data_IF_861178886009
#
_entry.id   IF_861178886009
#
_cell.length_a   1.000
_cell.length_b   1.000
_cell.length_c   1.000
_cell.angle_alpha   90.00
_cell.angle_beta   90.00
_cell.angle_gamma   90.00
#
_symmetry.space_group_name_H-M   'P 1'
#
loop_
_entity.id
_entity.type
_entity.pdbx_description
1 polymer ?
#
# COMPACT_ATOMS: atom_id res chain seq x y z
N UNK A 1 -36.36 34.71 -8.76
CA UNK A 1 -35.14 34.39 -8.65
C UNK A 1 -34.68 33.34 -7.19
N UNK A 2 -34.75 32.51 -7.22
CA UNK A 2 -34.34 31.21 -5.88
C UNK A 2 -32.97 31.01 -5.22
N UNK A 3 -32.20 31.58 -4.41
CA UNK A 3 -30.96 31.33 -4.35
C UNK A 3 -31.21 30.14 -3.29
N UNK A 4 -30.50 28.82 -3.69
CA UNK A 4 -30.26 27.92 -3.38
C UNK A 4 -28.60 28.06 -2.31
N UNK A 5 -28.82 27.88 -1.15
CA UNK A 5 -28.43 27.52 0.03
C UNK A 5 -27.68 26.22 0.30
N UNK A 6 -26.37 25.91 -0.41
CA UNK A 6 -25.74 24.80 -0.58
C UNK A 6 -24.90 24.72 0.91
N UNK A 7 -25.43 24.16 1.83
CA UNK A 7 -24.90 23.77 3.04
C UNK A 7 -23.85 22.59 2.72
N UNK A 8 -22.78 23.64 2.68
CA UNK A 8 -20.95 22.83 2.68
C UNK A 8 -21.04 21.48 4.10
N UNK A 9 -21.22 20.30 3.83
CA UNK A 9 -21.45 19.25 5.02
C UNK A 9 -19.95 19.07 5.13
N UNK A 10 -19.42 19.12 6.29
CA UNK A 10 -17.66 19.44 6.25
C UNK A 10 -17.86 17.34 6.44
N UNK A 11 -17.56 16.68 6.06
CA UNK A 11 -17.24 15.70 6.01
C UNK A 11 -16.26 15.87 7.35
N UNK A 12 -16.70 15.08 8.42
CA UNK A 12 -15.84 14.97 9.97
C UNK A 12 -15.58 13.29 9.86
N UNK A 13 -13.92 13.46 9.42
CA UNK A 13 -13.28 12.59 9.40
C UNK A 13 -13.02 12.11 10.86
N UNK A 14 -12.69 10.96 11.05
CA UNK A 14 -12.36 10.12 12.26
C UNK A 14 -11.36 11.01 12.63
N UNK A 15 -11.65 11.93 14.03
CA UNK A 15 -10.41 12.62 14.64
C UNK A 15 -9.15 11.72 15.06
N UNK A 16 -7.79 11.50 14.35
CA UNK A 16 -6.88 11.24 14.90
C UNK A 16 -6.47 11.15 16.10
N UNK A 17 -5.94 9.82 17.03
CA UNK A 17 -5.92 9.82 18.49
C UNK A 17 -4.75 10.48 18.96
N UNK A 18 -3.85 10.85 17.61
CA UNK A 18 -2.93 11.79 18.33
C UNK A 18 -2.51 12.89 16.79
N UNK A 19 -1.88 13.87 17.24
CA UNK A 19 -1.66 14.61 16.00
C UNK A 19 -0.25 14.35 15.58
N UNK A 20 0.13 13.96 16.63
CA UNK A 20 1.65 13.49 16.02
C UNK A 20 2.29 12.25 16.87
N UNK A 21 2.21 10.59 16.30
CA UNK A 21 3.13 9.68 16.86
C UNK A 21 4.38 10.19 16.70
N UNK A 22 5.19 9.33 18.00
CA UNK A 22 6.56 8.77 17.71
C UNK A 22 6.95 7.55 18.18
N UNK A 23 7.51 6.91 17.07
CA UNK A 23 8.31 5.06 16.86
C UNK A 23 9.26 5.03 16.60
N UNK A 24 10.14 6.19 17.40
CA UNK A 24 11.51 6.57 17.00
C UNK A 24 12.27 5.84 18.28
N UNK A 25 13.23 4.35 17.92
CA UNK A 25 14.13 4.27 18.55
C UNK A 25 13.94 2.59 18.42
N UNK A 26 14.76 1.97 18.97
CA UNK A 26 14.81 0.22 19.11
C UNK A 26 13.20 -0.23 18.81
N UNK A 27 12.85 -1.18 17.24
CA UNK A 27 11.41 -1.79 17.59
C UNK A 27 11.36 -3.72 17.38
N UNK A 28 10.90 -4.14 17.50
CA UNK A 28 10.16 -5.33 17.49
C UNK A 28 9.10 -5.85 16.92
N UNK A 29 8.94 -6.10 15.59
CA UNK A 29 7.68 -6.54 14.74
C UNK A 29 7.65 -8.58 15.00
N UNK A 30 6.25 -8.80 15.38
CA UNK A 30 5.99 -10.16 15.88
C UNK A 30 4.91 -10.18 14.54
N UNK A 31 5.13 -10.83 13.89
CA UNK A 31 3.99 -11.45 12.62
C UNK A 31 3.18 -13.28 13.26
N UNK A 32 2.39 -13.19 12.98
CA UNK A 32 1.51 -14.64 12.92
C UNK A 32 1.87 -15.47 12.64
N UNK A 33 3.31 -15.61 12.02
CA UNK A 33 3.50 -17.20 11.08
C UNK A 33 4.96 -17.49 12.12
N UNK A 34 4.97 -16.49 13.02
CA UNK A 34 6.30 -16.85 14.12
C UNK A 34 7.23 -15.99 13.14
N UNK A 35 7.51 -15.21 12.34
CA UNK A 35 8.61 -14.38 11.71
C UNK A 35 8.83 -12.87 12.82
N UNK A 36 10.11 -12.76 13.11
CA UNK A 36 10.63 -11.51 13.91
C UNK A 36 11.58 -10.65 13.68
N UNK A 37 11.06 -10.04 13.24
CA UNK A 37 11.95 -8.60 12.57
C UNK A 37 12.12 -7.44 13.93
N UNK A 38 14.04 -7.35 14.12
CA UNK A 38 14.38 -5.99 14.93
C UNK A 38 14.51 -5.25 14.12
N UNK A 39 14.87 -3.95 14.72
CA UNK A 39 15.46 -3.17 13.91
C UNK A 39 15.44 -1.82 14.83
N UNK A 40 16.22 -0.48 14.24
CA UNK A 40 15.66 0.78 14.50
C UNK A 40 15.44 1.86 13.73
N UNK A 41 14.44 2.36 14.53
CA UNK A 41 13.49 3.32 13.96
C UNK A 41 13.95 4.49 13.57
N UNK A 42 14.68 5.15 13.08
CA UNK A 42 14.86 7.10 12.78
C UNK A 42 13.45 7.29 12.35
N UNK A 43 13.55 8.17 12.95
CA UNK A 43 11.72 9.89 13.17
C UNK A 43 12.54 11.19 12.69
N UNK A 44 11.42 11.37 11.80
CA UNK A 44 11.80 13.09 10.76
C UNK A 44 10.12 13.71 10.67
N UNK A 45 9.85 13.83 11.69
CA UNK A 45 8.34 14.60 11.44
C UNK A 45 7.44 12.90 11.20
N UNK A 46 6.88 13.06 10.03
CA UNK A 46 6.21 12.38 10.01
C UNK A 46 6.62 10.60 9.00
N UNK A 47 7.78 10.89 8.10
CA UNK A 47 9.02 9.94 7.72
C UNK A 47 9.79 9.34 8.93
N UNK A 48 9.59 8.37 8.77
CA UNK A 48 10.24 6.70 9.56
C UNK A 48 11.42 6.03 8.29
N UNK A 49 12.98 6.09 8.68
CA UNK A 49 13.86 5.25 7.95
C UNK A 49 14.79 4.67 9.21
N UNK A 50 15.51 3.77 8.86
CA UNK A 50 15.96 3.14 9.12
C UNK A 50 16.83 1.57 8.93
N UNK A 51 17.57 0.40 9.85
CA UNK A 51 17.59 -0.48 9.50
C UNK A 51 16.98 -1.72 10.21
N UNK A 52 16.63 -2.81 9.31
CA UNK A 52 15.57 -3.92 9.86
C UNK A 52 16.66 -5.41 9.75
N UNK A 53 16.33 -6.05 10.82
CA UNK A 53 17.02 -7.60 10.73
C UNK A 53 15.74 -8.31 11.35
N UNK A 54 16.21 -9.28 9.95
CA UNK A 54 15.35 -10.50 10.47
C UNK A 54 15.70 -11.93 10.99
N UNK A 55 15.45 -12.63 12.04
CA UNK A 55 15.78 -13.96 12.35
C UNK A 55 14.46 -14.78 11.74
N UNK A 56 15.31 -15.80 10.70
CA UNK A 56 13.95 -17.19 10.33
C UNK A 56 13.87 -18.08 11.59
N UNK A 57 12.53 -18.72 11.60
CA UNK A 57 12.32 -20.21 12.56
C UNK A 57 13.67 -20.59 12.63
N UNK A 58 14.26 -20.69 11.61
CA UNK A 58 15.56 -22.06 12.13
C UNK A 58 16.47 -21.10 12.70
N UNK A 59 16.70 -19.69 13.02
CA UNK A 59 17.61 -19.29 13.23
C UNK A 59 18.68 -19.33 12.46
N UNK A 60 18.87 -19.94 11.49
CA UNK A 60 19.78 -19.99 10.31
C UNK A 60 19.66 -18.62 9.27
N UNK A 61 18.62 -18.39 8.57
CA UNK A 61 18.10 -17.87 8.41
C UNK A 61 18.09 -16.38 8.61
N UNK A 62 19.40 -15.11 8.42
CA UNK A 62 19.13 -13.79 8.70
C UNK A 62 19.18 -13.06 7.66
N UNK A 63 18.65 -12.06 7.59
CA UNK A 63 18.66 -10.74 6.57
C UNK A 63 17.92 -9.17 7.26
N UNK A 64 19.36 -8.88 6.46
CA UNK A 64 19.31 -7.17 7.02
C UNK A 64 18.30 -6.41 5.89
N UNK A 65 17.78 -4.93 6.18
CA UNK A 65 17.17 -4.73 4.93
C UNK A 65 16.90 -2.90 5.46
N UNK A 66 17.44 -1.91 4.82
CA UNK A 66 16.83 -0.89 4.65
C UNK A 66 15.54 -0.56 4.71
N UNK A 67 15.58 0.00 6.21
CA UNK A 67 13.60 0.33 6.12
C UNK A 67 13.31 2.51 6.13
N UNK A 68 12.28 2.16 5.21
CA UNK A 68 11.62 3.29 4.78
C UNK A 68 10.09 3.81 5.05
N UNK A 69 9.50 4.34 5.24
CA UNK A 69 7.82 4.73 5.94
C UNK A 69 7.71 5.97 5.85
N UNK A 70 5.97 6.22 6.21
CA UNK A 70 5.44 7.26 6.78
C UNK A 70 4.13 6.92 7.91
N UNK A 71 4.41 8.33 8.58
CA UNK A 71 3.15 8.17 9.86
C UNK A 71 2.20 9.10 9.41
N UNK A 72 0.54 9.02 9.20
CA UNK A 72 -0.26 9.97 8.63
C UNK A 72 -1.32 9.52 9.46
N UNK A 73 -1.19 10.69 10.70
CA UNK A 73 -2.64 10.66 11.47
C UNK A 73 -1.92 9.02 12.35
N UNK A 74 -2.99 8.41 12.46
CA UNK A 74 -3.16 7.00 13.11
C UNK A 74 -2.57 5.77 12.24
N UNK A 75 -2.03 6.03 11.26
CA UNK A 75 -1.64 4.95 10.21
C UNK A 75 -0.02 4.91 9.92
N UNK A 76 0.52 3.91 10.08
CA UNK A 76 1.74 3.66 9.87
C UNK A 76 1.86 2.74 8.57
N UNK A 77 3.05 3.50 7.95
CA UNK A 77 3.17 2.28 6.56
C UNK A 77 5.18 2.72 6.51
N UNK A 78 5.12 1.14 6.10
CA UNK A 78 6.85 1.55 5.64
C UNK A 78 7.28 0.07 5.48
N UNK A 79 7.95 0.00 4.25
CA UNK A 79 8.67 -1.02 3.81
C UNK A 79 10.28 -1.23 4.41
N UNK A 80 10.74 -2.39 4.31
CA UNK A 80 11.90 -3.12 4.07
C UNK A 80 12.70 -3.53 3.12
N UNK A 81 13.21 -2.94 2.67
CA UNK A 81 14.31 -3.91 1.45
C UNK A 81 14.93 -5.18 2.35
N UNK A 82 14.73 -5.91 1.67
CA UNK A 82 15.59 -7.22 2.30
C UNK A 82 16.78 -7.46 1.47
N UNK A 83 17.54 -8.11 2.20
CA UNK A 83 19.17 -8.20 1.33
C UNK A 83 19.93 -9.07 2.20
N UNK A 84 19.89 -10.61 1.99
CA UNK A 84 20.16 -11.23 2.98
C UNK A 84 20.71 -12.59 2.06
N UNK A 85 21.92 -13.56 2.42
CA UNK A 85 22.47 -14.86 2.18
C UNK A 85 22.03 -15.69 3.08
N UNK A 86 21.34 -16.42 2.64
CA UNK A 86 20.73 -17.96 3.51
C UNK A 86 21.46 -18.81 2.73
N UNK A 87 22.09 -19.52 3.81
CA UNK A 87 22.93 -20.72 3.27
C UNK A 87 22.18 -22.13 3.22
N UNK A 88 21.75 -22.50 2.01
CA UNK A 88 21.16 -23.94 2.53
C UNK A 88 22.56 -25.46 2.41
N UNK A 89 22.24 -25.47 3.68
CA UNK A 89 23.40 -26.44 3.88
C UNK A 89 22.66 -28.34 3.75
N UNK A 90 23.30 -28.68 2.45
CA UNK A 90 23.11 -30.24 2.62
C UNK A 90 24.02 -30.78 2.64
N UNK A 91 24.97 -31.70 2.01
CA UNK A 91 26.09 -31.98 1.99
C UNK A 91 27.43 -30.98 1.49
N UNK A 92 26.87 -29.98 0.83
CA UNK A 92 27.39 -28.92 0.59
C UNK A 92 26.85 -27.45 1.06
N UNK A 93 27.45 -26.07 1.56
CA UNK A 93 26.40 -25.13 1.91
C UNK A 93 26.08 -24.58 1.00
N UNK A 94 25.38 -24.11 0.32
CA UNK A 94 24.86 -23.40 -0.83
C UNK A 94 24.31 -22.03 -0.53
N UNK A 95 24.93 -20.26 -0.60
CA UNK A 95 24.80 -19.20 -0.12
C UNK A 95 23.81 -19.02 -1.64
N UNK A 96 22.61 -18.41 -1.09
CA UNK A 96 21.23 -18.48 -1.79
C UNK A 96 21.54 -16.55 -1.49
N UNK A 97 21.73 -15.73 -2.65
CA UNK A 97 20.85 -14.61 -2.36
C UNK A 97 19.81 -14.12 -2.52
N UNK A 98 18.97 -13.34 -1.26
CA UNK A 98 17.54 -13.29 -0.91
C UNK A 98 17.98 -11.57 -1.32
N UNK A 99 16.98 -11.36 -1.99
CA UNK A 99 16.25 -9.62 -2.26
C UNK A 99 15.00 -9.60 -2.12
N UNK A 100 14.30 -8.96 -1.23
CA UNK A 100 12.89 -9.20 -1.41
C UNK A 100 12.32 -7.82 -0.60
N UNK A 101 11.14 -7.23 -0.04
CA UNK A 101 10.82 -6.56 -0.07
C UNK A 101 9.20 -6.79 0.80
N UNK A 102 9.83 -6.30 2.52
CA UNK A 102 8.26 -6.59 3.23
C UNK A 102 7.58 -5.41 3.25
N UNK A 103 6.20 -5.39 3.36
CA UNK A 103 5.56 -4.39 3.40
C UNK A 103 4.65 -4.26 4.47
N UNK A 104 4.69 -2.96 5.21
CA UNK A 104 4.02 -3.14 6.44
C UNK A 104 2.83 -2.16 7.08
N UNK A 105 1.62 -2.58 6.97
CA UNK A 105 0.71 -1.28 6.97
C UNK A 105 -0.41 -2.29 7.92
N UNK A 106 -0.57 -0.71 9.20
CA UNK A 106 -0.76 -0.86 10.11
C UNK A 106 -1.64 0.46 10.42
N UNK A 107 -2.24 0.27 12.12
CA UNK A 107 -2.96 1.10 12.61
C UNK A 107 -2.31 1.83 13.68
N UNK A 108 -2.20 2.75 14.66
CA UNK A 108 -1.91 2.79 15.89
C UNK A 108 -2.87 3.20 16.73
N UNK A 109 -2.96 2.51 17.80
CA UNK A 109 -4.20 2.35 18.83
C UNK A 109 -4.60 4.18 19.33
N UNK A 110 -5.46 3.70 20.14
CA UNK A 110 -5.42 5.68 21.42
C UNK A 110 -4.19 5.58 22.46
N UNK A 111 -4.23 3.85 23.11
CA UNK A 111 -2.70 3.82 23.86
C UNK A 111 -1.08 3.88 22.88
N UNK A 112 -1.43 4.28 21.59
CA UNK A 112 0.02 3.48 20.87
C UNK A 112 0.25 2.30 20.23
N UNK A 113 -0.86 1.48 20.43
CA UNK A 113 -0.16 0.14 20.46
C UNK A 113 -0.78 -0.21 18.77
N UNK A 114 0.70 -0.26 18.09
CA UNK A 114 0.54 -0.81 16.73
C UNK A 114 0.63 -2.06 16.06
N UNK A 115 -0.69 -2.29 15.37
CA UNK A 115 -0.75 -3.62 14.53
C UNK A 115 -1.14 -3.49 13.14
N UNK A 116 -0.82 -4.29 12.64
CA UNK A 116 -1.40 -3.90 11.49
C UNK A 116 -1.66 -5.37 10.13
N UNK A 117 -1.62 -5.46 9.14
CA UNK A 117 -1.50 -6.69 8.67
C UNK A 117 0.37 -6.28 7.52
N UNK A 118 0.80 -8.18 6.94
CA UNK A 118 1.48 -8.12 5.93
C UNK A 118 1.33 -9.18 5.45
N UNK A 119 2.07 -8.89 4.28
CA UNK A 119 2.19 -10.51 3.42
C UNK A 119 2.99 -11.26 4.04
N UNK A 120 2.79 -11.94 3.72
CA UNK A 120 3.73 -13.61 4.05
C UNK A 120 4.79 -13.74 3.34
N UNK A 121 6.11 -13.72 3.48
CA UNK A 121 7.28 -13.82 2.40
C UNK A 121 7.27 -15.27 1.97
N UNK A 122 6.95 -16.06 2.77
CA UNK A 122 6.94 -17.30 2.22
C UNK A 122 5.61 -17.96 1.02
N UNK A 123 4.55 -16.88 1.59
CA UNK A 123 3.29 -17.66 0.90
C UNK A 123 3.13 -16.14 0.39
N UNK A 124 3.51 -15.60 -0.87
CA UNK A 124 2.90 -13.90 -0.74
C UNK A 124 1.44 -13.59 -1.14
N UNK A 125 0.90 -14.81 -1.17
CA UNK A 125 -0.80 -14.48 -1.39
C UNK A 125 -1.42 -14.98 0.17
N UNK A 126 -0.77 -15.45 0.81
CA UNK A 126 -1.69 -15.17 2.51
C UNK A 126 -1.48 -13.81 2.87
N UNK A 127 -1.97 -13.49 3.44
CA UNK A 127 -1.59 -12.10 4.63
C UNK A 127 -1.58 -12.59 6.34
N UNK A 128 -0.48 -12.42 6.82
CA UNK A 128 -0.51 -12.25 8.16
C UNK A 128 -0.59 -10.93 9.02
N UNK A 129 -0.88 -10.90 10.00
CA UNK A 129 -1.21 -10.22 11.20
C UNK A 129 0.42 -9.68 11.47
N UNK A 130 0.63 -8.62 11.93
CA UNK A 130 1.72 -8.36 13.24
C UNK A 130 1.61 -7.25 13.67
N UNK A 131 2.53 -7.15 14.82
CA UNK A 131 2.27 -6.05 15.98
C UNK A 131 3.95 -5.23 16.28
N UNK A 132 3.67 -4.19 17.03
CA UNK A 132 4.83 -3.91 17.36
C UNK A 132 5.35 -4.22 18.60
N UNK A 133 6.22 -4.54 19.40
CA UNK A 133 6.02 -4.91 20.86
C UNK A 133 6.12 -3.42 21.64
N UNK A 134 6.93 -2.41 20.94
CA UNK A 134 6.65 -1.07 22.21
C UNK A 134 5.32 -0.15 21.78
N UNK A 135 4.65 0.46 22.22
CA UNK A 135 3.58 1.22 22.14
C UNK A 135 4.35 2.66 21.13
N UNK A 136 3.77 3.44 20.25
CA UNK A 136 3.96 4.34 19.66
C UNK A 136 4.23 5.28 20.96
N UNK A 137 4.64 6.81 20.99
CA UNK A 137 4.58 7.16 21.67
C UNK A 137 3.66 9.33 21.22
N UNK A 138 2.47 9.27 21.84
CA UNK A 138 1.78 10.37 21.85
C UNK A 138 2.63 12.01 21.70
N UNK A 139 3.65 12.70 20.61
CA UNK A 139 4.28 14.02 21.32
C UNK A 139 3.06 15.25 21.22
N UNK A 140 1.85 15.11 20.31
CA UNK A 140 1.29 15.88 20.81
C UNK A 140 -0.90 15.41 20.77
N UNK A 141 -1.42 16.04 21.60
CA UNK A 141 -2.91 15.15 21.89
C UNK A 141 -3.69 16.55 20.86
N UNK A 142 -4.95 16.28 20.06
CA UNK A 142 -5.22 17.05 19.48
C UNK A 142 -6.15 17.91 20.46
N UNK A 143 -5.88 19.38 19.89
CA UNK A 143 -6.33 20.46 20.70
C UNK A 143 -7.88 19.88 21.15
N UNK A 144 -8.54 19.26 22.77
CA UNK A 144 -9.79 18.98 22.50
C UNK A 144 -10.58 19.90 22.39
N UNK A 145 -11.84 19.72 21.68
CA UNK A 145 -12.70 20.85 20.92
C UNK A 145 -13.13 21.68 22.22
N UNK A 146 -13.22 22.90 21.84
CA UNK A 146 -13.54 23.57 22.30
C UNK A 146 -15.21 22.97 23.71
N UNK A 147 -15.06 22.85 24.55
CA UNK A 147 -15.85 22.13 25.17
C UNK A 147 -17.50 22.95 25.15
N UNK A 148 -18.43 22.93 24.11
CA UNK A 148 -19.78 23.41 23.91
C UNK A 148 -19.99 24.11 25.77
N UNK A 149 -19.65 25.34 26.52
CA UNK A 149 -20.53 25.45 27.50
C UNK A 149 -21.73 24.57 27.93
N UNK A 150 -22.15 23.99 28.05
CA UNK A 150 -23.19 23.37 28.08
C UNK A 150 -24.38 24.49 28.42
N UNK A 151 -25.22 24.77 27.92
CA UNK A 151 -25.81 25.89 28.08
C UNK A 151 -26.86 24.99 29.27
N UNK A 152 -26.29 26.33 30.38
CA UNK A 152 -26.90 26.25 31.77
C UNK A 152 -28.41 26.12 31.57
N UNK A 153 -29.04 24.97 31.48
CA UNK A 153 -30.11 24.80 31.65
C UNK A 153 -30.68 24.77 33.47
N UNK A 154 -31.39 25.93 33.01
CA UNK A 154 -31.92 26.36 34.48
C UNK A 154 -33.31 25.37 34.36
N UNK A 155 -33.75 24.64 35.91
CA UNK A 155 -34.55 23.77 36.48
C UNK A 155 -35.92 23.69 36.12
N UNK A 156 -36.28 23.18 35.46
CA UNK A 156 -38.08 22.92 34.95
C UNK A 156 -38.78 21.79 34.36
N UNK A 157 -38.83 20.78 35.26
CA UNK A 157 -40.10 19.74 34.95
C UNK A 157 -39.97 18.59 34.76
N UNK A 158 -40.67 17.82 35.44
CA UNK A 158 -41.37 16.40 35.32
C UNK A 158 -41.41 15.95 33.73
N UNK A 159 -41.30 14.81 34.06
CA UNK A 159 -41.63 13.33 33.29
C UNK A 159 -42.77 12.88 33.51
N UNK A 160 -43.28 12.54 32.21
CA UNK A 160 -44.03 11.26 32.55
C UNK A 160 -44.05 9.80 31.51
N UNK A 161 -44.31 8.68 32.32
CA UNK A 161 -43.68 7.30 31.95
C UNK A 161 -44.83 6.83 31.11
N UNK A 162 -44.59 6.24 29.79
CA UNK A 162 -44.62 4.75 29.61
C UNK A 162 -46.03 4.55 29.22
N UNK A 163 -46.50 3.43 28.26
CA UNK A 163 -45.57 2.33 27.37
C UNK A 163 -45.82 1.48 26.12
N UNK A 164 -45.71 0.21 25.55
CA UNK A 164 -44.90 0.03 24.24
C UNK A 164 -45.88 -0.74 23.38
N UNK A 165 -45.46 -1.82 22.43
CA UNK A 165 -44.88 -2.48 21.79
C UNK A 165 -45.83 -2.38 20.08
N UNK A 166 -44.95 -2.27 18.96
CA UNK A 166 -45.83 -2.79 17.84
C UNK A 166 -44.33 -3.52 17.00
N UNK A 167 -45.01 -4.64 16.17
CA UNK A 167 -44.03 -5.29 15.27
C UNK A 167 -43.79 -5.23 13.74
N UNK A 168 -43.11 -5.98 13.03
CA UNK A 168 -43.33 -6.53 11.99
C UNK A 168 -43.78 -5.29 10.17
N UNK A 169 -42.70 -5.31 9.57
CA UNK A 169 -42.97 -5.33 8.00
C UNK A 169 -41.87 -5.44 7.47
N UNK A 170 -41.78 -6.88 6.75
CA UNK A 170 -40.81 -7.38 5.79
C UNK A 170 -41.71 -6.45 4.50
N UNK A 171 -40.85 -6.15 3.21
CA UNK A 171 -40.84 -6.66 1.85
C UNK A 171 -39.79 -7.07 1.03
N UNK A 172 -40.04 -7.60 0.31
CA UNK A 172 -38.71 -7.95 -0.82
C UNK A 172 -38.55 -7.06 -1.90
N UNK A 173 -37.38 -7.00 -2.76
CA UNK A 173 -37.79 -7.52 -4.10
C UNK A 173 -37.50 -6.35 -5.19
N UNK A 174 -37.01 -5.99 -5.48
CA UNK A 174 -36.62 -4.19 -6.64
C UNK A 174 -34.93 -4.65 -7.75
N UNK A 175 -35.20 -5.91 -8.49
CA UNK A 175 -34.74 -5.58 -9.38
C UNK A 175 -34.89 -4.47 -10.22
N UNK A 176 -34.18 -3.61 -10.81
CA UNK A 176 -34.83 -2.59 -11.59
C UNK A 176 -33.11 -2.38 -12.83
N UNK A 177 -32.93 -2.86 -13.86
CA UNK A 177 -32.24 -2.76 -15.43
C UNK A 177 -32.63 -1.46 -15.86
N UNK A 178 -32.41 -0.72 -16.13
CA UNK A 178 -32.24 0.65 -17.37
C UNK A 178 -31.40 0.25 -18.46
N UNK A 179 -31.73 0.24 -19.32
CA UNK A 179 -31.02 0.36 -21.06
C UNK A 179 -31.17 1.35 -21.23
N UNK A 180 -29.61 2.06 -22.28
CA UNK A 180 -29.71 2.65 -23.04
C UNK A 180 -30.49 3.78 -23.02
N UNK A 181 -29.56 5.12 -23.39
CA UNK A 181 -29.99 6.15 -24.59
C UNK A 181 -28.40 6.94 -24.73
N UNK A 182 -28.20 6.64 -26.02
CA UNK A 182 -27.46 7.24 -27.23
C UNK A 182 -27.86 8.78 -26.94
N UNK A 183 -26.74 9.50 -27.51
CA UNK A 183 -26.41 10.45 -28.43
C UNK A 183 -27.37 11.72 -28.28
N UNK A 184 -26.31 13.32 -27.70
CA UNK A 184 -26.55 14.59 -28.12
C UNK A 184 -25.39 15.20 -28.18
N UNK A 185 -24.44 14.94 -29.14
CA UNK A 185 -23.07 15.81 -29.39
C UNK A 185 -23.76 17.34 -29.62
N UNK A 186 -24.14 18.43 -28.66
CA UNK A 186 -23.86 19.65 -28.79
C UNK A 186 -22.39 20.13 -28.72
N UNK A 187 -22.07 21.13 -30.02
CA UNK A 187 -20.89 21.20 -30.32
C UNK A 187 -21.41 23.12 -29.27
N UNK A 188 -20.29 22.82 -28.19
CA UNK A 188 -20.21 24.14 -27.54
C UNK A 188 -19.17 24.44 -27.50
N UNK A 189 -18.67 25.91 -28.45
CA UNK A 189 -17.25 26.77 -28.36
C UNK A 189 -16.00 26.25 -27.54
N UNK A 190 -15.09 26.13 -29.17
CA UNK A 190 -13.91 26.16 -28.74
C UNK A 190 -13.43 27.35 -27.56
N UNK A 191 -13.15 27.21 -26.24
CA UNK A 191 -12.26 27.95 -25.13
C UNK A 191 -10.85 26.84 -25.73
N UNK A 192 -9.79 27.94 -26.07
CA UNK A 192 -8.39 27.57 -26.05
C UNK A 192 -8.36 27.27 -24.26
N UNK A 193 -8.48 26.19 -24.13
CA UNK A 193 -7.94 25.69 -22.76
C UNK A 193 -6.71 25.12 -23.15
N UNK A 194 -6.07 26.02 -21.88
CA UNK A 194 -4.53 25.65 -21.71
C UNK A 194 -4.68 23.61 -21.31
N UNK A 195 -4.14 22.74 -21.99
CA UNK A 195 -4.09 21.54 -21.56
C UNK A 195 -3.40 21.80 -20.40
N UNK A 196 -4.48 21.14 -19.06
CA UNK A 196 -3.22 20.72 -17.65
C UNK A 196 -2.01 19.93 -18.21
N UNK A 197 -1.34 20.31 -17.67
CA UNK A 197 -0.22 20.01 -17.66
C UNK A 197 0.12 18.74 -16.54
N UNK A 198 0.04 18.02 -17.57
CA UNK A 198 0.59 16.52 -16.51
C UNK A 198 1.15 16.74 -15.83
N UNK A 199 0.76 15.71 -14.20
CA UNK A 199 1.94 16.14 -13.04
C UNK A 199 3.13 15.25 -13.54
N UNK A 200 4.31 16.11 -13.56
CA UNK A 200 5.75 14.98 -13.58
C UNK A 200 5.96 14.05 -12.80
N UNK A 201 5.98 12.90 -13.42
CA UNK A 201 6.13 11.45 -12.91
C UNK A 201 7.65 11.53 -12.09
N UNK A 202 7.76 11.62 -10.42
CA UNK A 202 9.27 10.88 -10.43
C UNK A 202 9.30 9.76 -9.92
N UNK A 203 10.79 9.82 -10.46
CA UNK A 203 11.58 8.50 -9.94
C UNK A 203 10.78 7.52 -8.62
N UNK A 204 10.44 8.10 -7.48
CA UNK A 204 9.69 7.62 -6.22
C UNK A 204 8.19 6.88 -6.72
N UNK A 205 7.77 7.66 -7.74
CA UNK A 205 6.55 7.21 -8.22
C UNK A 205 6.67 6.28 -9.16
N UNK A 206 7.72 5.88 -9.39
CA UNK A 206 8.33 4.54 -10.26
C UNK A 206 8.16 2.94 -9.22
N UNK A 207 9.01 3.61 -8.34
CA UNK A 207 8.29 2.62 -7.14
C UNK A 207 7.26 2.30 -6.28
N UNK A 208 7.58 1.44 -6.34
CA UNK A 208 6.27 0.09 -4.41
C UNK A 208 5.80 -0.92 -5.21
N UNK A 209 4.69 -1.00 -4.96
CA UNK A 209 3.51 -2.03 -5.00
C UNK A 209 3.14 -1.27 -6.10
N UNK A 210 2.62 -2.67 -6.85
CA UNK A 210 1.15 -2.61 -7.72
C UNK A 210 0.42 -3.71 -8.21
N UNK A 211 -0.65 -3.78 -8.25
CA UNK A 211 -1.29 -4.66 -8.88
C UNK A 211 -1.24 -4.89 -9.78
N UNK A 212 -0.80 -6.34 -10.51
CA UNK A 212 -1.09 -6.16 -12.06
C UNK A 212 -1.57 -7.71 -12.80
N UNK A 213 -1.46 -7.28 -13.80
CA UNK A 213 -2.08 -8.46 -15.20
C UNK A 213 -1.38 -9.81 -14.82
N UNK A 214 -0.07 -9.71 -14.01
CA UNK A 214 0.92 -10.48 -13.77
C UNK A 214 0.92 -10.78 -12.25
N UNK A 215 -0.33 -10.63 -11.31
CA UNK A 215 -0.66 -10.58 -10.03
C UNK A 215 0.50 -9.59 -9.67
N UNK A 216 0.88 -9.65 -8.15
CA UNK A 216 1.38 -8.49 -7.21
C UNK A 216 2.89 -8.27 -7.90
N UNK A 217 2.96 -6.81 -8.07
CA UNK A 217 4.54 -6.44 -8.25
C UNK A 217 5.21 -5.74 -7.19
N UNK A 218 6.51 -5.80 -7.10
CA UNK A 218 6.85 -4.95 -6.16
C UNK A 218 8.18 -4.46 -6.75
N UNK A 219 8.18 -3.07 -7.17
CA UNK A 219 9.62 -2.38 -7.68
C UNK A 219 10.29 -1.77 -6.97
N UNK A 220 11.89 -1.53 -6.54
CA UNK A 220 12.99 -0.97 -6.10
C UNK A 220 13.75 -0.54 -7.42
N UNK A 221 14.76 0.50 -6.43
CA UNK A 221 15.73 1.42 -7.33
C UNK A 221 16.13 0.18 -8.44
N UNK A 222 16.74 -1.03 -8.66
CA UNK A 222 17.30 -1.65 -9.18
C UNK A 222 16.30 -2.76 -10.51
N UNK A 223 15.71 -3.03 -9.29
CA UNK A 223 14.63 -4.45 -9.86
C UNK A 223 13.51 -4.33 -9.10
N UNK A 224 12.80 -5.91 -9.06
CA UNK A 224 11.52 -6.24 -8.48
C UNK A 224 11.50 -7.83 -8.64
N UNK A 225 10.04 -7.83 -8.14
CA UNK A 225 9.13 -9.32 -8.23
C UNK A 225 7.78 -8.97 -8.22
N UNK A 226 7.68 -10.09 -9.01
CA UNK A 226 6.11 -10.12 -9.11
C UNK A 226 5.67 -11.64 -9.18
N UNK A 227 4.16 -12.23 -9.21
CA UNK A 227 3.81 -13.21 -8.49
C UNK A 227 3.86 -14.07 -9.12
N UNK A 228 3.71 -14.06 -10.17
CA UNK A 228 3.69 -14.86 -11.41
C UNK A 228 4.51 -15.67 -12.02
N UNK A 229 4.55 -17.04 -11.42
CA UNK A 229 5.97 -17.90 -11.54
C UNK A 229 7.31 -17.39 -10.76
N UNK A 230 7.12 -17.09 -9.79
CA UNK A 230 8.27 -16.45 -8.71
C UNK A 230 9.30 -15.28 -9.61
N UNK A 231 8.38 -14.77 -10.63
CA UNK A 231 8.74 -13.56 -11.26
C UNK A 231 9.82 -12.53 -11.03
N UNK A 232 11.31 -11.85 -11.78
CA UNK A 232 11.74 -11.57 -11.15
C UNK A 232 12.16 -10.18 -11.96
N UNK A 233 12.16 -9.14 -11.85
CA UNK A 233 12.70 -8.04 -12.85
C UNK A 233 13.85 -6.73 -12.41
N UNK A 234 14.21 -6.78 -13.42
CA UNK A 234 15.85 -6.19 -13.94
C UNK A 234 15.78 -4.65 -14.42
N UNK A 235 15.82 -3.78 -13.92
CA UNK A 235 15.66 -2.27 -14.21
C UNK A 235 16.99 -2.10 -15.41
N UNK A 236 16.59 -1.82 -16.32
CA UNK A 236 17.53 -1.52 -17.20
C UNK A 236 18.29 -0.01 -17.57
N UNK A 237 16.76 0.77 -17.52
CA UNK A 237 16.66 2.45 -17.71
C UNK A 237 15.51 2.83 -17.28
N UNK A 238 15.57 3.89 -16.93
CA UNK A 238 14.85 4.84 -17.03
C UNK A 238 14.93 6.11 -17.45
N UNK A 239 13.72 7.11 -18.02
CA UNK A 239 13.82 7.88 -18.85
C UNK A 239 12.65 8.53 -19.00
N UNK A 240 12.39 9.98 -18.06
CA UNK A 240 11.12 9.99 -18.07
C UNK A 240 10.22 9.89 -17.14
N UNK A 241 8.90 9.18 -17.68
CA UNK A 241 7.94 8.49 -17.09
C UNK A 241 7.98 7.03 -17.53
N UNK A 242 9.06 6.30 -18.20
CA UNK A 242 9.15 5.08 -18.90
C UNK A 242 10.24 4.74 -18.32
N UNK A 243 10.06 3.47 -18.02
CA UNK A 243 10.71 2.08 -17.51
C UNK A 243 10.83 0.97 -17.87
N UNK A 244 12.54 0.67 -18.64
CA UNK A 244 12.47 -0.49 -19.36
C UNK A 244 13.52 -1.40 -18.65
N UNK A 245 13.40 -2.43 -19.01
CA UNK A 245 14.49 -3.97 -18.65
C UNK A 245 13.69 -5.20 -19.02
N UNK A 246 14.22 -6.25 -18.08
CA UNK A 246 14.19 -7.86 -18.26
C UNK A 246 13.10 -8.34 -17.26
N UNK A 247 12.24 -9.57 -17.55
CA UNK A 247 11.71 -9.78 -16.78
C UNK A 247 12.15 -11.48 -16.60
N UNK A 248 11.99 -12.14 -15.70
CA UNK A 248 12.60 -13.42 -15.79
C UNK A 248 11.58 -14.37 -14.72
N UNK A 249 11.33 -15.54 -14.91
CA UNK A 249 10.72 -16.83 -14.60
C UNK A 249 11.19 -17.88 -14.51
N UNK A 250 10.60 -18.98 -13.59
CA UNK A 250 10.74 -20.18 -13.15
C UNK A 250 10.08 -21.00 -13.75
N UNK A 251 9.01 -20.52 -14.58
CA UNK A 251 8.16 -21.50 -15.41
C UNK A 251 7.54 -20.93 -17.04
N UNK A 252 7.63 -21.57 -17.85
CA UNK A 252 7.42 -20.98 -18.78
C UNK A 252 7.57 -21.38 -20.17
N UNK A 253 7.88 -20.65 -21.42
CA UNK A 253 8.76 -20.35 -22.31
C UNK A 253 9.89 -19.91 -22.14
N UNK A 254 10.86 -21.50 -22.85
CA UNK A 254 12.56 -21.19 -22.27
C UNK A 254 13.11 -20.37 -23.98
N UNK A 255 14.18 -19.71 -23.50
CA UNK A 255 14.79 -18.99 -24.88
C UNK A 255 15.92 -19.76 -25.33
N UNK A 256 16.52 -19.68 -26.18
CA UNK A 256 17.63 -20.61 -27.00
C UNK A 256 19.35 -20.62 -25.83
N UNK A 257 18.67 -19.53 -24.89
CA UNK A 257 20.00 -19.73 -24.14
C UNK A 257 19.65 -20.78 -22.84
N UNK A 258 18.26 -21.42 -22.75
CA UNK A 258 17.67 -21.79 -21.66
C UNK A 258 16.98 -21.69 -20.82
N UNK A 259 17.21 -20.10 -20.57
CA UNK A 259 16.49 -19.44 -19.62
C UNK A 259 14.97 -19.00 -20.01
N UNK A 260 14.23 -18.25 -19.03
CA UNK A 260 12.83 -18.03 -19.37
C UNK A 260 12.54 -16.85 -18.96
N UNK A 261 13.00 -15.86 -19.73
CA UNK A 261 13.04 -14.35 -19.63
C UNK A 261 12.65 -13.82 -20.69
N UNK A 262 12.13 -12.26 -20.70
CA UNK A 262 12.09 -11.68 -22.13
C UNK A 262 12.08 -10.02 -21.51
N UNK A 263 12.28 -8.97 -22.32
CA UNK A 263 11.83 -7.29 -22.23
C UNK A 263 10.87 -7.51 -21.59
N UNK A 264 10.42 -5.74 -21.41
CA UNK A 264 9.60 -4.93 -20.89
C UNK A 264 9.82 -3.67 -21.27
N UNK A 265 8.37 -3.02 -21.03
CA UNK A 265 8.34 -1.03 -21.28
C UNK A 265 7.43 -0.88 -20.23
N UNK A 266 7.21 -0.30 -19.28
CA UNK A 266 5.98 0.90 -18.57
C UNK A 266 6.39 1.83 -18.91
N UNK A 267 5.35 2.76 -19.37
CA UNK A 267 5.31 4.49 -19.09
C UNK A 267 3.87 4.33 -17.12
N UNK A 268 5.02 5.24 -16.59
CA UNK A 268 4.39 5.26 -15.47
C UNK A 268 3.12 6.44 -15.13
N UNK A 269 2.31 6.58 -14.17
CA UNK A 269 1.49 7.70 -14.04
C UNK A 269 1.19 8.07 -12.75
N UNK A 270 0.63 8.54 -12.17
CA UNK A 270 0.00 8.72 -10.52
C UNK A 270 -0.49 7.66 -10.01
N UNK A 271 -1.30 6.89 -11.04
CA UNK A 271 -2.27 5.91 -10.25
C UNK A 271 -1.62 4.53 -10.74
N UNK A 272 -0.24 4.50 -11.32
CA UNK A 272 0.10 3.29 -12.04
C UNK A 272 0.77 2.84 -12.85
N UNK A 273 1.27 1.76 -13.52
CA UNK A 273 1.38 1.69 -15.01
C UNK A 273 0.55 1.25 -16.11
N UNK A 274 0.79 1.65 -17.39
CA UNK A 274 0.65 1.09 -18.71
C UNK A 274 1.87 0.49 -19.53
N UNK A 275 2.01 -0.63 -19.82
CA UNK A 275 2.93 -1.29 -20.16
C UNK A 275 3.09 -2.49 -21.13
N UNK A 276 3.93 -3.16 -21.65
CA UNK A 276 4.15 -4.27 -22.35
C UNK A 276 5.46 -5.05 -22.68
N UNK A 277 5.29 -6.07 -22.67
CA UNK A 277 6.64 -7.32 -22.49
C UNK A 277 6.75 -8.01 -23.86
N UNK A 278 8.14 -8.98 -23.79
CA UNK A 278 8.59 -9.42 -25.26
C UNK A 278 8.97 -10.46 -24.66
N UNK A 279 9.00 -11.69 -25.00
CA UNK A 279 10.22 -12.87 -24.95
C UNK A 279 11.33 -12.64 -25.59
N UNK A 280 12.32 -13.49 -24.79
CA UNK A 280 14.19 -13.55 -24.77
C UNK A 280 14.24 -12.09 -25.50
N UNK A 281 14.85 -11.73 -26.67
CA UNK A 281 15.60 -10.68 -27.08
C UNK A 281 14.66 -9.82 -27.74
N UNK A 282 12.92 -10.38 -27.97
CA UNK A 282 11.90 -9.81 -28.55
C UNK A 282 11.80 -8.42 -27.92
N UNK A 283 11.21 -7.50 -28.99
CA UNK A 283 10.75 -6.26 -28.37
C UNK A 283 9.50 -6.53 -27.46
N UNK A 284 8.94 -5.63 -26.56
CA UNK A 284 7.87 -5.49 -26.14
C UNK A 284 6.57 -5.13 -26.57
N UNK A 285 6.59 -6.01 -27.19
CA UNK A 285 5.32 -6.40 -27.88
C UNK A 285 4.26 -7.59 -28.24
N UNK A 286 5.07 -8.46 -27.29
CA UNK A 286 3.81 -9.78 -27.50
C UNK A 286 2.78 -9.60 -26.68
N UNK A 287 2.62 -8.86 -25.73
CA UNK A 287 0.90 -8.68 -24.66
C UNK A 287 1.30 -7.51 -23.57
N UNK A 288 0.27 -7.14 -23.40
CA UNK A 288 -0.05 -5.80 -21.95
C UNK A 288 0.92 -6.37 -20.99
N UNK A 289 0.97 -5.66 -20.33
CA UNK A 289 1.87 -5.54 -18.91
C UNK A 289 1.01 -4.34 -18.09
N UNK A 290 -0.05 -4.31 -17.67
CA UNK A 290 -0.54 -2.84 -16.67
C UNK A 290 -0.33 -3.72 -15.16
N UNK A 291 -0.68 -2.11 -14.23
CA UNK A 291 -0.49 -2.62 -13.13
C UNK A 291 -1.24 -0.86 -12.28
N UNK A 292 -1.92 -1.27 -11.54
CA UNK A 292 -2.19 -0.03 -10.36
C UNK A 292 -1.55 -0.04 -9.34
N UNK A 293 -1.46 1.20 -8.95
CA UNK A 293 -0.32 1.39 -7.48
C UNK A 293 -1.25 0.90 -6.46
N UNK A 294 -0.81 -0.03 -5.34
CA UNK A 294 -1.56 -0.29 -4.17
C UNK A 294 -0.98 0.66 -2.70
#
# INVERSE_FOLDING_TARGET
>A
MTAAIMAAYAASGPVAACEQWSVAGPFKIYQSNNIFVGGEFVQEGARISGEATFVGRDKASKGEGALSGVIEGDVIRFRVAWSGDWLECGLTCTEHFYGGIGIYEGAITENGDIQGKNWDYAHPDDKVDWYLTEPAKCLAQPASPPQSDKPVTGLGKKRPSGPPPNPDAANPGGVSASRGSSAATRDIGSIAGVAPQAAAVTPEMMMGMFDTTFGRMVLGRDGGTYATNDGVITIGKIEDNVMRGHWQESKGRRCADGRIWGSFRFVFTEEGFTGAYGYCEGEPNYGQWNGTRL
#
